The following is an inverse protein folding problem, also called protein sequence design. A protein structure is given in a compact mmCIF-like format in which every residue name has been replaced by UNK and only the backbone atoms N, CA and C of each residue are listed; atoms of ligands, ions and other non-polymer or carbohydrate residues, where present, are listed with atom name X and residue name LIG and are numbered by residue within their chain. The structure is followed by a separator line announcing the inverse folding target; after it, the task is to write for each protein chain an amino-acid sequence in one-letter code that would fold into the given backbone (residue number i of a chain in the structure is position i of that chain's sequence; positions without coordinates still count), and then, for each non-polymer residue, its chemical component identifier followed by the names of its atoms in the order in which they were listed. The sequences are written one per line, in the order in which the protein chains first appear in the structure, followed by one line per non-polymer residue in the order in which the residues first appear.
data_IF_947598388670
#
_entry.id   IF_947598388670
#
_cell.length_a   1.000
_cell.length_b   1.000
_cell.length_c   1.000
_cell.angle_alpha   90.00
_cell.angle_beta   90.00
_cell.angle_gamma   90.00
#
_symmetry.space_group_name_H-M   'P 1'
#
loop_
_entity.id
_entity.type
_entity.pdbx_description
1 polymer ?
#
# COMPACT_ATOMS: atom_id res chain seq x y z
N UNK A 1 -17.83 20.22 2.98
CA UNK A 1 -17.35 18.53 3.66
C UNK A 1 -17.98 17.15 2.63
N UNK A 2 -18.93 17.02 2.51
CA UNK A 2 -19.13 15.79 1.55
C UNK A 2 -18.28 15.14 0.31
N UNK A 3 -17.95 16.26 -0.14
CA UNK A 3 -16.68 16.22 -1.02
C UNK A 3 -15.53 15.48 -0.92
N UNK A 4 -14.98 15.61 0.52
CA UNK A 4 -13.59 15.72 0.79
C UNK A 4 -14.14 14.37 1.37
N UNK A 5 -14.48 14.07 2.40
CA UNK A 5 -15.38 12.51 2.63
C UNK A 5 -15.08 11.30 1.55
N UNK A 6 -15.89 11.68 0.52
CA UNK A 6 -15.91 11.03 -0.59
C UNK A 6 -14.60 10.82 -1.34
N UNK A 7 -14.02 12.13 -1.28
CA UNK A 7 -12.35 12.08 -2.00
C UNK A 7 -11.75 10.78 -0.72
N UNK A 8 -11.18 11.13 0.01
CA UNK A 8 -10.46 10.20 1.17
C UNK A 8 -11.09 8.98 0.94
N UNK A 9 -12.24 9.01 1.03
CA UNK A 9 -13.03 7.35 0.89
C UNK A 9 -12.69 6.59 -0.42
N UNK A 10 -12.45 7.14 -1.64
CA UNK A 10 -12.04 6.64 -3.01
C UNK A 10 -10.84 6.32 -2.70
N UNK A 11 -10.14 7.50 -2.40
CA UNK A 11 -8.37 7.46 -2.41
C UNK A 11 -7.28 6.42 -1.56
N UNK A 12 -7.73 6.77 -0.27
CA UNK A 12 -6.79 6.38 0.69
C UNK A 12 -7.42 4.94 0.89
N UNK A 13 -8.70 4.77 1.30
CA UNK A 13 -8.82 3.48 2.05
C UNK A 13 -8.85 2.32 1.07
N UNK A 14 -9.18 2.23 -0.71
CA UNK A 14 -8.92 1.21 -1.34
C UNK A 14 -7.32 0.80 -1.39
N UNK A 15 -6.55 1.76 -1.54
CA UNK A 15 -4.84 1.38 -1.20
C UNK A 15 -4.31 0.86 0.10
N UNK A 16 -4.99 1.67 1.10
CA UNK A 16 -4.48 1.11 2.45
C UNK A 16 -5.04 -0.83 2.65
N UNK A 17 -6.26 -0.82 1.91
CA UNK A 17 -6.48 -2.13 2.27
C UNK A 17 -6.05 -3.09 1.39
N UNK A 18 -5.76 -2.79 0.02
CA UNK A 18 -4.82 -3.66 -0.89
C UNK A 18 -3.21 -3.61 -0.33
N UNK A 19 -3.24 -2.70 0.00
CA UNK A 19 -1.72 -2.95 0.77
C UNK A 19 -1.54 -4.10 2.35
N UNK A 20 -2.89 -3.88 3.07
CA UNK A 20 -2.71 -4.87 4.39
C UNK A 20 -3.09 -6.23 4.04
N UNK A 21 -3.93 -6.31 2.77
CA UNK A 21 -4.13 -7.84 2.30
C UNK A 21 -3.22 -8.43 1.48
N UNK A 22 -2.12 -7.81 1.03
CA UNK A 22 -0.79 -7.92 0.36
C UNK A 22 0.18 -8.44 1.09
N UNK A 23 0.04 -7.46 2.03
CA UNK A 23 0.93 -7.83 3.11
C UNK A 23 0.63 -9.40 4.26
N UNK A 24 -0.52 -9.58 4.48
CA UNK A 24 -1.12 -10.73 5.04
C UNK A 24 -0.79 -11.91 4.11
N UNK A 25 -0.88 -11.86 3.08
CA UNK A 25 -0.29 -12.61 1.55
C UNK A 25 0.98 -12.86 1.77
N UNK A 26 1.58 -12.18 1.79
CA UNK A 26 3.29 -12.25 1.83
C UNK A 26 3.85 -12.60 3.24
N UNK A 27 2.76 -12.64 3.95
CA UNK A 27 3.27 -12.82 5.92
C UNK A 27 3.95 -14.56 6.14
N UNK A 28 3.05 -15.24 4.81
CA UNK A 28 3.58 -16.51 5.64
C UNK A 28 4.93 -17.00 4.70
N UNK A 29 5.37 -16.19 4.21
CA UNK A 29 6.71 -16.15 4.22
C UNK A 29 8.07 -16.48 4.86
N UNK A 30 7.72 -15.43 5.64
CA UNK A 30 8.30 -15.20 6.93
C UNK A 30 8.76 -16.02 7.39
N UNK A 31 7.83 -17.58 7.00
CA UNK A 31 8.07 -18.99 8.06
C UNK A 31 8.76 -20.05 6.81
N UNK A 32 9.07 -19.30 5.90
CA UNK A 32 9.44 -19.97 4.53
C UNK A 32 8.45 -20.55 3.75
N UNK A 33 9.33 -20.86 2.20
CA UNK A 33 8.58 -21.57 1.11
C UNK A 33 7.89 -22.33 1.23
N UNK A 34 7.53 -23.74 2.08
CA UNK A 34 6.99 -24.32 2.33
C UNK A 34 5.39 -23.77 3.37
N UNK A 35 5.47 -22.48 4.22
CA UNK A 35 4.44 -22.13 4.86
C UNK A 35 3.20 -21.02 3.68
N UNK A 36 4.23 -20.74 3.01
CA UNK A 36 4.13 -19.35 1.86
C UNK A 36 3.16 -20.17 0.88
N UNK A 37 3.73 -21.59 0.33
CA UNK A 37 2.67 -22.42 -0.84
C UNK A 37 1.67 -23.36 -0.26
N UNK A 38 1.54 -23.63 1.61
CA UNK A 38 0.10 -24.09 1.77
C UNK A 38 -0.93 -23.12 1.72
N UNK A 39 -0.28 -21.63 2.01
CA UNK A 39 -1.18 -20.35 2.42
C UNK A 39 -1.38 -19.51 1.58
N UNK A 40 -0.62 -19.60 0.45
CA UNK A 40 -1.02 -19.28 -0.69
C UNK A 40 -2.25 -19.70 -1.93
N UNK A 41 -3.01 -18.51 -1.81
CA UNK A 41 -3.82 -19.07 -3.13
C UNK A 41 -3.69 -18.85 -4.37
N UNK A 42 -2.66 -19.96 -4.86
CA UNK A 42 -2.35 -19.89 -6.05
C UNK A 42 -3.27 -20.14 -7.30
N UNK A 43 -3.93 -19.39 -7.97
CA UNK A 43 -5.16 -19.92 -8.84
C UNK A 43 -5.53 -18.99 -9.70
N UNK A 44 -5.59 -19.01 -10.90
CA UNK A 44 -5.76 -18.40 -12.14
C UNK A 44 -7.27 -17.78 -11.50
N UNK A 45 -8.34 -18.08 -10.58
CA UNK A 45 -8.96 -17.36 -10.21
C UNK A 45 -8.95 -15.90 -9.42
N UNK A 46 -7.88 -16.55 -8.25
CA UNK A 46 -7.67 -15.80 -7.15
C UNK A 46 -6.91 -14.48 -7.94
N UNK A 47 -6.29 -14.83 -9.09
CA UNK A 47 -5.65 -13.54 -9.81
C UNK A 47 -6.45 -12.88 -10.31
N UNK A 48 -6.96 -13.30 -10.97
CA UNK A 48 -8.59 -12.31 -11.56
C UNK A 48 -9.46 -12.04 -10.96
N UNK A 49 -9.23 -12.75 -9.62
CA UNK A 49 -10.33 -11.49 -8.59
C UNK A 49 -9.34 -10.24 -7.98
N UNK A 50 -8.31 -10.47 -7.55
CA UNK A 50 -7.78 -9.50 -7.31
C UNK A 50 -6.41 -8.61 -8.21
N UNK A 51 -7.30 -8.89 -9.49
CA UNK A 51 -6.53 -8.08 -10.65
C UNK A 51 -8.00 -7.04 -11.13
N UNK A 52 -9.36 -7.43 -10.78
CA UNK A 52 -10.86 -6.74 -10.85
C UNK A 52 -10.78 -5.89 -9.33
N UNK A 53 -9.92 -6.27 -8.03
CA UNK A 53 -10.01 -5.81 -6.98
C UNK A 53 -9.22 -4.44 -7.20
N UNK A 54 -8.01 -4.75 -7.96
CA UNK A 54 -6.57 -3.70 -8.03
C UNK A 54 -7.81 -2.20 -9.14
N UNK A 55 -7.69 -2.85 -10.24
CA UNK A 55 -8.70 -1.97 -11.27
C UNK A 55 -10.15 -1.41 -11.34
N UNK A 56 -10.64 -2.21 -10.09
CA UNK A 56 -11.60 -1.39 -9.10
C UNK A 56 -11.29 0.02 -8.80
N UNK A 57 -10.21 -0.48 -7.81
CA UNK A 57 -10.25 0.47 -6.67
C UNK A 57 -8.89 1.43 -6.94
N UNK A 58 -8.07 1.22 -8.49
CA UNK A 58 -6.96 1.99 -9.43
C UNK A 58 -8.90 3.43 -9.81
N UNK A 59 -9.73 2.61 -10.39
CA UNK A 59 -10.57 3.57 -10.66
C UNK A 59 -11.12 4.45 -9.88
N UNK A 60 -11.53 4.10 -9.06
CA UNK A 60 -11.79 4.32 -7.72
C UNK A 60 -11.13 5.85 -7.13
N UNK A 61 -9.84 5.48 -7.17
CA UNK A 61 -8.59 6.50 -6.93
C UNK A 61 -8.32 7.43 -8.15
N UNK A 62 -8.62 7.40 -9.36
CA UNK A 62 -8.66 8.35 -9.75
C UNK A 62 -9.71 9.31 -10.13
N UNK A 63 -10.89 8.06 -9.89
CA UNK A 63 -12.48 9.01 -9.75
C UNK A 63 -12.13 9.92 -8.66
N UNK A 64 -11.57 9.85 -7.51
CA UNK A 64 -11.46 10.70 -6.12
C UNK A 64 -10.75 11.78 -6.61
N UNK A 65 -9.54 11.60 -7.05
CA UNK A 65 -9.02 12.84 -7.33
C UNK A 65 -9.59 13.74 -8.77
N UNK A 66 -10.19 13.13 -9.22
CA UNK A 66 -11.02 14.19 -10.58
C UNK A 66 -11.87 14.77 -9.63
N UNK A 67 -12.41 14.55 -8.57
CA UNK A 67 -13.27 15.41 -7.68
C UNK A 67 -12.61 16.28 -6.92
N UNK A 68 -11.67 16.63 -6.75
CA UNK A 68 -11.17 17.44 -6.47
C UNK A 68 -10.40 18.04 -7.09
N UNK A 69 -10.89 19.18 -7.62
CA UNK A 69 -9.74 20.19 -8.69
C UNK A 69 -8.26 21.14 -7.70
N UNK A 70 -7.35 21.75 -8.01
CA UNK A 70 -6.57 22.54 -7.22
C UNK A 70 -7.34 23.39 -6.39
N UNK A 71 -6.54 23.12 -5.13
CA UNK A 71 -7.12 23.56 -4.08
C UNK A 71 -6.69 25.07 -3.74
N UNK A 72 -7.76 26.12 -3.67
CA UNK A 72 -7.29 27.52 -2.98
C UNK A 72 -6.73 27.87 -2.00
N UNK A 73 -5.45 28.32 -1.87
CA UNK A 73 -4.30 28.60 -1.49
C UNK A 73 -5.11 28.99 0.12
N UNK A 74 -6.05 29.15 0.72
CA UNK A 74 -6.79 29.91 2.02
C UNK A 74 -7.93 28.55 2.18
N UNK A 75 -8.27 27.50 1.28
CA UNK A 75 -9.35 26.88 1.40
C UNK A 75 -9.39 26.12 2.53
N UNK A 76 -10.38 25.75 3.63
CA UNK A 76 -10.28 24.96 5.02
C UNK A 76 -10.82 23.39 4.27
N UNK A 77 -9.89 22.54 3.67
CA UNK A 77 -9.79 21.60 3.87
C UNK A 77 -9.03 20.60 4.41
N UNK A 78 -9.20 19.40 3.84
CA UNK A 78 -8.49 18.23 5.01
C UNK A 78 -6.70 18.29 5.00
N UNK A 79 -5.96 19.30 3.75
CA UNK A 79 -5.27 19.13 3.79
C UNK A 79 -4.28 20.73 4.68
N UNK A 80 -3.15 20.44 5.31
CA UNK A 80 -2.91 21.79 6.14
C UNK A 80 -2.06 23.16 4.93
N UNK A 81 -2.02 21.78 4.09
CA UNK A 81 -1.62 23.50 2.70
C UNK A 81 -1.76 22.76 1.76
N UNK A 82 -1.40 23.42 0.02
CA UNK A 82 -1.20 23.42 -1.03
C UNK A 82 -0.01 21.84 -1.44
N UNK A 83 1.17 22.16 -0.60
CA UNK A 83 2.29 21.55 -0.67
C UNK A 83 2.19 20.22 -0.42
N UNK A 84 1.43 20.12 0.94
CA UNK A 84 1.12 18.45 1.11
C UNK A 84 -0.29 18.34 0.36
N UNK A 85 -1.02 18.60 -0.59
CA UNK A 85 -1.96 18.14 -1.49
C UNK A 85 -1.15 17.91 -2.67
N UNK A 86 -0.25 18.57 -3.07
CA UNK A 86 0.57 17.97 -4.27
C UNK A 86 1.77 16.64 -3.76
N UNK A 87 2.30 16.56 -2.70
CA UNK A 87 2.86 15.56 -1.85
C UNK A 87 1.99 14.23 -2.09
N UNK A 88 0.74 14.41 -1.32
CA UNK A 88 -0.16 13.03 -1.40
C UNK A 88 -0.49 12.60 -2.62
N UNK A 89 -0.54 13.65 -3.54
CA UNK A 89 -1.08 13.47 -5.07
C UNK A 89 0.45 12.41 -5.93
N UNK A 90 1.22 12.61 -5.32
CA UNK A 90 2.58 11.99 -5.98
C UNK A 90 2.84 11.14 -4.97
N UNK A 91 2.66 11.01 -4.11
CA UNK A 91 3.25 9.99 -2.92
C UNK A 91 2.22 8.62 -3.61
N UNK A 92 0.34 9.18 -3.13
CA UNK A 92 -0.43 7.90 -3.99
C UNK A 92 0.23 7.53 -5.44
N UNK A 93 0.64 8.57 -6.30
CA UNK A 93 0.90 7.77 -7.66
C UNK A 93 2.03 7.20 -7.14
N UNK A 94 2.95 7.20 -6.72
CA UNK A 94 3.92 6.14 -6.41
C UNK A 94 3.93 5.08 -5.76
N UNK A 95 2.79 5.03 -5.14
CA UNK A 95 2.54 3.74 -3.89
C UNK A 95 1.53 3.04 -4.88
N UNK A 96 0.44 3.94 -5.93
CA UNK A 96 0.06 3.04 -7.17
C UNK A 96 1.00 1.79 -7.99
N UNK A 97 2.11 3.02 -8.45
CA UNK A 97 3.14 1.66 -9.20
C UNK A 97 3.64 0.88 -8.13
N UNK A 98 3.60 0.73 -7.08
CA UNK A 98 3.81 -0.91 -6.69
C UNK A 98 2.98 -1.67 -6.66
N UNK A 99 1.89 -1.16 -6.56
CA UNK A 99 0.53 -1.97 -6.50
C UNK A 99 0.00 -2.78 -7.85
N UNK A 100 0.07 -1.40 -9.21
CA UNK A 100 0.54 -2.36 -10.21
C UNK A 100 1.23 -3.13 -10.76
N UNK A 101 2.51 -2.68 -10.22
CA UNK A 101 4.30 -3.42 -10.41
C UNK A 101 4.11 -4.90 -9.70
N UNK A 102 3.75 -5.18 -8.54
CA UNK A 102 3.12 -6.29 -8.01
C UNK A 102 2.34 -6.99 -8.61
N UNK A 103 0.99 -6.58 -9.13
CA UNK A 103 0.11 -6.96 -10.09
C UNK A 103 0.56 -7.49 -11.00
N UNK A 104 1.35 -7.00 -11.77
CA UNK A 104 1.65 -7.15 -13.33
C UNK A 104 3.22 -8.84 -13.03
N UNK A 105 3.47 -9.13 -11.98
CA UNK A 105 4.59 -9.77 -11.52
C UNK A 105 3.73 -10.79 -11.22
N UNK A 106 3.06 -10.82 -10.51
CA UNK A 106 2.17 -12.08 -9.96
C UNK A 106 1.53 -12.53 -11.38
N UNK A 107 1.17 -11.51 -12.29
CA UNK A 107 0.73 -12.00 -14.09
C UNK A 107 1.89 -12.62 -14.68
N UNK A 108 2.88 -12.00 -14.35
CA UNK A 108 4.30 -12.83 -15.27
C UNK A 108 4.36 -14.06 -14.76
N UNK A 109 4.27 -14.12 -13.22
CA UNK A 109 5.11 -15.44 -12.49
C UNK A 109 3.99 -16.76 -12.56
N UNK A 110 2.38 -16.26 -12.40
CA UNK A 110 1.53 -17.45 -13.15
C UNK A 110 1.51 -17.47 -14.42
N UNK A 111 1.42 -17.06 -15.49
CA UNK A 111 1.97 -16.99 -16.77
C UNK A 111 3.17 -18.05 -17.02
N UNK A 112 4.43 -17.90 -16.05
CA UNK A 112 5.58 -18.70 -16.53
C UNK A 112 5.86 -19.91 -15.28
N UNK A 113 4.72 -20.05 -14.69
CA UNK A 113 5.24 -21.40 -13.66
C UNK A 113 4.14 -21.80 -13.31
N UNK A 114 2.75 -21.32 -13.98
CA UNK A 114 1.62 -21.62 -13.45
C UNK A 114 1.09 -21.65 -12.24
N UNK A 115 0.27 -22.06 -11.39
CA UNK A 115 -0.59 -21.95 -10.32
C UNK A 115 0.29 -22.53 -9.13
N UNK A 116 1.93 -22.95 -9.06
CA UNK A 116 2.74 -23.31 -8.28
C UNK A 116 3.63 -22.23 -7.28
N UNK A 117 2.68 -22.48 -6.25
CA UNK A 117 3.04 -21.05 -5.29
C UNK A 117 4.66 -21.18 -4.73
N UNK A 118 5.27 -22.92 -4.67
CA UNK A 118 6.43 -22.89 -4.33
C UNK A 118 7.18 -21.94 -5.76
N UNK A 119 6.77 -22.73 -6.37
CA UNK A 119 7.96 -21.87 -8.17
C UNK A 119 7.81 -20.17 -8.23
N UNK A 120 6.45 -19.95 -7.46
CA UNK A 120 6.21 -18.33 -7.63
C UNK A 120 7.17 -17.92 -6.10
N UNK A 121 7.25 -18.52 -5.31
CA UNK A 121 7.92 -18.47 -3.97
C UNK A 121 9.46 -17.58 -4.73
N UNK A 122 10.25 -18.96 -5.08
CA UNK A 122 11.46 -18.30 -5.64
C UNK A 122 11.92 -17.67 -6.94
N UNK A 123 10.73 -17.26 -7.35
CA UNK A 123 10.70 -16.50 -8.44
C UNK A 123 10.47 -15.18 -8.09
N UNK A 124 9.78 -14.98 -6.77
CA UNK A 124 9.39 -13.83 -6.39
C UNK A 124 10.89 -13.02 -5.29
N UNK A 125 11.27 -13.94 -4.59
CA UNK A 125 12.39 -13.94 -4.08
C UNK A 125 13.92 -13.50 -5.34
N UNK A 126 14.22 -14.10 -6.58
CA UNK A 126 15.14 -14.15 -7.06
C UNK A 126 14.80 -12.74 -7.76
N UNK A 127 13.51 -11.82 -8.47
CA UNK A 127 13.35 -10.79 -8.59
C UNK A 127 13.60 -9.90 -8.10
N UNK A 128 12.75 -9.61 -6.70
CA UNK A 128 12.83 -9.06 -5.64
C UNK A 128 14.85 -8.51 -5.03
N UNK A 129 15.66 -9.60 -5.12
CA UNK A 129 16.93 -9.77 -4.72
C UNK A 129 17.85 -9.05 -6.07
N UNK A 130 17.26 -8.11 -6.99
CA UNK A 130 17.85 -7.44 -8.10
C UNK A 130 17.66 -5.63 -7.75
N UNK A 131 19.20 -5.54 -7.61
CA UNK A 131 19.10 -4.04 -6.40
C UNK A 131 18.24 -3.09 -7.20
N UNK A 132 17.87 -3.01 -8.60
CA UNK A 132 17.08 -2.14 -8.85
C UNK A 132 15.93 -2.13 -8.71
N UNK A 133 15.38 -3.27 -7.87
CA UNK A 133 14.36 -3.95 -8.16
C UNK A 133 13.52 -3.22 -6.48
N UNK A 134 15.12 -3.48 -6.11
CA UNK A 134 14.49 -3.36 -4.70
C UNK A 134 14.60 -1.85 -3.83
N UNK A 135 15.34 -1.35 -5.04
CA UNK A 135 15.31 0.30 -4.63
C UNK A 135 13.88 1.12 -5.26
N UNK A 136 13.55 0.50 -6.20
CA UNK A 136 12.11 0.82 -6.92
C UNK A 136 11.31 0.73 -5.55
N UNK A 137 11.09 -0.83 -5.29
CA UNK A 137 10.22 -0.98 -3.68
C UNK A 137 10.32 -0.11 -3.07
N UNK A 138 11.70 -0.25 -2.04
CA UNK A 138 12.34 0.61 -1.00
C UNK A 138 11.81 2.07 -0.84
N UNK A 139 11.29 3.04 -2.30
CA UNK A 139 10.99 4.11 -2.76
C UNK A 139 9.39 4.04 -2.64
N UNK A 140 8.95 2.90 -3.39
CA UNK A 140 7.53 2.97 -3.51
C UNK A 140 6.84 2.90 -2.22
N UNK A 141 7.15 2.16 -1.18
CA UNK A 141 7.56 1.84 0.32
C UNK A 141 7.15 3.18 1.20
N UNK A 142 8.58 4.07 0.82
CA UNK A 142 8.69 5.09 1.84
C UNK A 142 7.12 5.97 0.98
N UNK A 143 6.71 6.74 -0.19
CA UNK A 143 6.08 6.44 -0.83
C UNK A 143 4.59 6.69 -0.33
N UNK A 144 3.91 5.29 0.06
CA UNK A 144 2.85 4.70 0.42
C UNK A 144 3.11 4.83 2.12
N UNK A 145 4.36 4.91 2.85
CA UNK A 145 3.91 5.34 3.81
C UNK A 145 3.79 6.90 4.51
N UNK A 146 4.34 7.87 3.43
CA UNK A 146 3.69 9.31 3.64
C UNK A 146 2.34 9.58 3.20
N UNK A 147 2.18 8.85 2.45
CA UNK A 147 0.79 8.75 1.40
C UNK A 147 -0.17 8.32 3.05
N UNK A 148 -0.02 6.81 3.42
CA UNK A 148 -1.46 6.20 4.49
C UNK A 148 -1.18 7.62 5.68
N UNK A 149 0.35 7.81 6.23
CA UNK A 149 -0.03 8.60 7.46
C UNK A 149 -0.80 9.89 7.29
N UNK A 150 -0.42 10.53 5.95
CA UNK A 150 -1.28 11.79 5.73
C UNK A 150 -2.92 11.43 5.46
N UNK A 151 -3.30 10.41 4.71
CA UNK A 151 -4.38 10.14 4.19
C UNK A 151 -5.18 9.30 5.36
N UNK A 152 -4.87 8.93 6.56
CA UNK A 152 -5.84 8.59 7.45
C UNK A 152 -6.03 9.51 8.39
N UNK A 153 -4.77 9.81 9.13
CA UNK A 153 -5.26 11.58 9.75
C UNK A 153 -6.22 12.33 9.04
N UNK A 154 -6.22 12.62 7.45
CA UNK A 154 -7.16 13.28 6.93
C UNK A 154 -8.35 12.83 6.87
N UNK A 155 -8.41 11.38 6.80
CA UNK A 155 -9.82 10.61 7.29
C UNK A 155 -10.54 11.15 8.40
N UNK A 156 -10.14 10.35 9.57
CA UNK A 156 -10.79 10.79 10.81
C UNK A 156 -11.11 12.88 10.84
N UNK A 157 -9.92 13.23 10.33
CA UNK A 157 -10.63 14.89 10.58
C UNK A 157 -11.93 15.45 9.20
N UNK A 158 -12.38 14.82 7.72
CA UNK A 158 -13.23 14.82 7.55
C UNK A 158 -14.56 13.95 7.74
N UNK A 159 -14.54 13.04 8.84
CA UNK A 159 -15.98 12.56 9.39
C UNK A 159 -16.04 13.71 10.44
N UNK A 160 -15.27 14.21 11.04
CA UNK A 160 -15.40 15.20 12.20
C UNK A 160 -14.57 15.13 13.55
N UNK A 161 -14.19 13.94 13.72
CA UNK A 161 -13.50 13.18 14.36
C UNK A 161 -12.05 13.80 15.16
N UNK A 162 -12.07 14.22 16.19
CA UNK A 162 -11.17 14.95 16.62
C UNK A 162 -11.08 16.67 15.82
N UNK A 163 -11.85 17.27 16.34
CA UNK A 163 -12.25 18.69 15.64
C UNK A 163 -11.02 19.44 17.21
N UNK A 164 -10.89 19.13 17.86
CA UNK A 164 -9.66 20.16 18.94
C UNK A 164 -8.53 19.54 18.41
N UNK A 165 -7.56 21.36 18.63
CA UNK A 165 -6.22 20.88 18.31
C UNK A 165 -5.41 19.78 18.69
N UNK A 166 -5.04 19.38 20.32
CA UNK A 166 -4.57 18.67 20.34
C UNK A 166 -5.37 17.11 20.48
N UNK A 167 -6.70 16.91 19.89
CA UNK A 167 -7.13 15.84 19.47
C UNK A 167 -6.62 15.83 17.94
N UNK A 168 -6.61 16.67 17.02
CA UNK A 168 -5.89 16.30 15.48
C UNK A 168 -4.20 15.85 15.51
N UNK A 169 -3.38 16.81 16.68
CA UNK A 169 -2.32 16.13 16.95
C UNK A 169 -1.95 14.75 17.33
N UNK A 170 -2.63 14.34 18.48
CA UNK A 170 -2.89 13.13 18.74
C UNK A 170 -3.24 12.09 17.42
N UNK A 171 -4.13 12.33 16.28
CA UNK A 171 -4.46 11.43 15.24
C UNK A 171 -3.23 11.14 14.18
N UNK A 172 -2.76 12.64 13.98
CA UNK A 172 -1.33 12.33 13.21
C UNK A 172 -0.48 11.55 13.48
N UNK A 173 0.15 11.53 15.01
CA UNK A 173 0.92 10.71 15.32
C UNK A 173 0.36 9.38 15.76
N UNK A 174 -0.85 9.28 15.74
CA UNK A 174 -1.50 7.98 15.38
C UNK A 174 -1.20 7.13 13.92
N UNK A 175 -1.79 8.24 13.43
CA UNK A 175 -1.78 7.78 11.66
C UNK A 175 0.00 7.97 10.78
N UNK A 176 0.89 8.63 11.60
CA UNK A 176 2.20 8.62 11.22
C UNK A 176 2.73 6.95 12.29
N UNK A 177 2.52 6.69 13.30
CA UNK A 177 3.11 5.48 13.89
C UNK A 177 2.54 4.27 12.90
N UNK A 178 0.82 4.10 13.00
CA UNK A 178 0.57 2.87 12.40
C UNK A 178 1.01 2.59 11.03
N UNK A 179 1.23 3.83 10.17
CA UNK A 179 2.13 3.47 8.97
C UNK A 179 3.59 3.87 8.69
N UNK A 180 3.86 3.82 9.90
CA UNK A 180 5.53 3.48 10.39
C UNK A 180 5.62 2.08 10.52
N UNK A 181 4.86 1.26 11.64
CA UNK A 181 4.70 -0.34 11.44
C UNK A 181 4.14 -0.89 10.37
N UNK A 182 3.13 -0.44 10.07
CA UNK A 182 3.10 -1.25 8.34
C UNK A 182 4.20 -1.42 7.10
N UNK A 183 4.80 0.07 7.35
CA UNK A 183 5.85 -0.09 6.75
C UNK A 183 7.25 -1.34 7.02
N UNK A 184 7.37 -1.03 8.21
CA UNK A 184 8.78 -1.87 8.94
C UNK A 184 8.03 -3.39 9.06
N UNK A 185 6.78 -3.59 8.70
CA UNK A 185 6.18 -4.80 8.61
C UNK A 185 6.46 -5.40 7.19
N UNK A 186 6.32 -4.52 5.96
CA UNK A 186 6.77 -4.65 4.48
C UNK A 186 8.58 -4.98 4.95
N UNK A 187 9.07 -4.23 5.04
CA UNK A 187 10.47 -4.52 4.88
C UNK A 187 10.93 -5.49 5.10
N UNK A 188 10.33 -5.91 6.66
CA UNK A 188 10.83 -7.25 7.20
C UNK A 188 10.08 -8.27 6.40
N UNK A 189 9.03 -8.23 5.43
CA UNK A 189 8.79 -8.80 4.32
C UNK A 189 9.94 -8.87 3.30
N UNK A 190 10.11 -8.05 3.07
CA UNK A 190 10.99 -7.27 1.64
C UNK A 190 12.63 -8.15 1.72
N UNK A 191 12.40 -7.72 2.97
CA UNK A 191 14.37 -8.21 3.72
C UNK A 191 14.28 -9.81 3.73
N UNK A 192 13.58 -10.70 3.95
CA UNK A 192 13.22 -12.26 3.90
C UNK A 192 13.35 -12.57 2.47
N UNK A 193 13.07 -11.82 1.61
CA UNK A 193 13.16 -12.32 -0.09
C UNK A 193 14.63 -12.02 -0.82
N UNK A 194 15.31 -10.74 -0.04
CA UNK A 194 16.24 -10.03 -0.26
C UNK A 194 17.84 -10.84 -0.06
N UNK A 195 17.60 -11.09 1.52
CA UNK A 195 18.41 -11.83 2.43
C UNK A 195 18.61 -12.98 2.90
N UNK A 196 17.47 -13.41 2.99
CA UNK A 196 16.78 -14.60 3.39
C UNK A 196 16.64 -14.79 5.12
N UNK A 197 16.67 -13.44 5.42
CA UNK A 197 16.43 -13.32 6.85
C UNK A 197 15.13 -12.22 7.31
N UNK A 198 14.25 -12.70 7.98
CA UNK A 198 13.39 -12.19 8.97
C UNK A 198 13.69 -11.91 9.93
N UNK A 199 13.72 -10.21 10.41
CA UNK A 199 14.56 -9.87 11.95
C UNK A 199 13.17 -9.64 12.88
N UNK A 200 12.31 -10.06 12.21
CA UNK A 200 11.09 -9.86 13.90
C UNK A 200 10.66 -11.03 13.76
N UNK A 201 10.76 -12.42 13.25
CA UNK A 201 10.09 -13.61 13.86
C UNK A 201 11.29 -14.39 14.65
N UNK A 202 10.64 -14.11 15.71
CA UNK A 202 11.46 -15.29 16.97
C UNK A 202 11.87 -16.31 16.67
N UNK A 203 13.11 -17.41 16.66
CA UNK A 203 13.15 -19.03 16.32
C UNK A 203 11.99 -19.60 16.07
#
# INVERSE_FOLDING_TARGET
MPRFRSHIALTVWPLAVLFVLELARLWPALRGASSFAAESPASWLSLLIWTALVLGSLAAYARGWSMLGPLPAESAGPYRSNGCWRLQKLAGGLAWALVVSQLVLHWVMTVRVGSVAISQYELLREFLSRPVVMAFYVLCLGALGLFLSQGIAASFRAWGVARRSESSRWLEIAGTLTSAVLLLMAINVLSHFVTGRAYWMGP
#
